data_IF_585226313749
#
_entry.id   IF_585226313749
#
_cell.length_a   1.000
_cell.length_b   1.000
_cell.length_c   1.000
_cell.angle_alpha   90.00
_cell.angle_beta   90.00
_cell.angle_gamma   90.00
#
_symmetry.space_group_name_H-M   'P 1'
#
loop_
_entity.id
_entity.type
_entity.pdbx_description
1 polymer ?
#
# COMPACT_ATOMS: atom_id res chain seq x y z
N UNK A 1 -8.17 -16.60 2.78
CA UNK A 1 -8.70 -16.37 1.80
C UNK A 1 -8.07 -14.85 2.00
N UNK A 2 -6.96 -14.33 0.77
CA UNK A 2 -5.93 -12.93 0.72
C UNK A 2 -6.68 -12.04 -0.23
N UNK A 3 -6.21 -10.76 0.53
CA UNK A 3 -7.02 -9.54 0.42
C UNK A 3 -5.89 -8.76 0.20
N UNK A 4 -6.21 -7.46 -0.81
CA UNK A 4 -5.41 -6.11 -1.07
C UNK A 4 -6.49 -4.98 -0.58
N UNK A 5 -5.58 -3.66 0.47
CA UNK A 5 -6.01 -2.99 1.08
C UNK A 5 -5.62 -1.95 -0.07
N UNK A 6 -6.20 -1.25 -0.59
CA UNK A 6 -5.61 -0.06 -1.76
C UNK A 6 -5.71 1.25 -0.95
N UNK A 7 -4.97 1.97 -0.21
CA UNK A 7 -4.96 3.04 0.15
C UNK A 7 -5.11 4.25 -0.97
N UNK A 8 -6.16 4.56 -1.34
CA UNK A 8 -6.20 6.13 -2.13
C UNK A 8 -6.91 7.37 -1.97
N UNK A 9 -7.02 7.33 0.00
CA UNK A 9 -7.22 8.33 0.71
C UNK A 9 -7.01 9.82 0.52
N UNK A 10 -5.52 10.10 0.14
CA UNK A 10 -4.87 11.30 0.29
C UNK A 10 -5.10 11.96 -0.48
N UNK A 11 -5.28 13.32 -0.26
CA UNK A 11 -6.00 14.73 -1.27
C UNK A 11 -5.18 15.16 -2.42
N UNK A 12 -3.89 14.08 -2.72
CA UNK A 12 -2.49 14.62 -3.66
C UNK A 12 -1.91 16.19 -3.75
N UNK A 13 -2.53 17.04 -3.10
CA UNK A 13 -2.33 18.53 -3.02
C UNK A 13 -0.75 18.78 -3.42
N UNK A 14 0.12 17.98 -3.45
CA UNK A 14 1.78 17.96 -3.97
C UNK A 14 2.13 17.97 -5.61
N UNK A 15 0.86 17.64 -5.64
CA UNK A 15 0.97 17.22 -7.81
C UNK A 15 0.42 18.15 -8.27
N UNK A 16 -0.36 19.27 -7.61
CA UNK A 16 -0.65 20.68 -8.33
C UNK A 16 -1.51 20.60 -9.85
N UNK A 17 -2.55 19.89 -9.18
CA UNK A 17 -3.10 19.37 -10.79
C UNK A 17 -4.80 19.19 -10.06
N UNK A 18 -6.16 19.48 -10.72
CA UNK A 18 -7.15 19.34 -9.86
C UNK A 18 -7.65 18.08 -9.81
N UNK A 19 -6.94 17.21 -10.97
CA UNK A 19 -7.20 15.61 -10.98
C UNK A 19 -6.29 15.03 -9.99
N UNK A 20 -7.01 14.13 -9.29
CA UNK A 20 -6.30 13.34 -8.28
C UNK A 20 -5.25 12.49 -8.38
N UNK A 21 -3.95 12.69 -7.80
CA UNK A 21 -2.91 11.51 -8.59
C UNK A 21 -3.46 10.10 -8.79
N UNK A 22 -3.71 9.45 -8.15
CA UNK A 22 -4.17 8.06 -8.44
C UNK A 22 -5.14 7.70 -9.51
N UNK A 23 -5.83 8.85 -10.21
CA UNK A 23 -6.85 8.85 -11.37
C UNK A 23 -5.77 9.53 -12.71
N UNK A 24 -4.67 10.12 -12.33
CA UNK A 24 -3.30 10.39 -13.61
C UNK A 24 -3.42 8.92 -14.26
N UNK A 25 -2.88 9.50 -15.20
CA UNK A 25 -2.71 8.56 -15.86
C UNK A 25 -1.25 7.75 -16.26
N UNK A 26 -1.02 6.36 -16.38
CA UNK A 26 0.38 5.74 -16.96
C UNK A 26 0.11 4.72 -17.80
N UNK A 27 0.52 5.03 -18.78
CA UNK A 27 0.27 3.93 -20.14
C UNK A 27 -1.22 4.17 -20.97
N UNK A 28 -1.72 4.97 -20.99
CA UNK A 28 -3.13 5.55 -21.15
C UNK A 28 -3.78 5.04 -20.08
N UNK A 29 -3.71 4.21 -19.28
CA UNK A 29 -4.46 3.77 -17.98
C UNK A 29 -4.73 4.73 -16.38
N UNK A 30 -5.69 4.71 -15.70
CA UNK A 30 -5.52 5.50 -14.49
C UNK A 30 -4.69 4.57 -13.70
N UNK A 31 -3.73 5.14 -12.91
CA UNK A 31 -2.44 4.81 -12.03
C UNK A 31 -3.38 3.68 -10.69
N UNK A 32 -3.99 4.01 -10.35
CA UNK A 32 -5.04 2.76 -9.73
C UNK A 32 -5.39 1.92 -10.09
N UNK A 33 -5.69 1.44 -11.34
CA UNK A 33 -6.05 0.66 -12.02
C UNK A 33 -4.96 0.06 -12.64
N UNK A 34 -3.99 0.43 -12.62
CA UNK A 34 -2.55 0.05 -13.23
C UNK A 34 -1.96 -0.73 -12.10
N UNK A 35 -2.37 0.06 -10.66
CA UNK A 35 -1.59 -0.87 -9.54
C UNK A 35 -2.69 -1.94 -8.88
N UNK A 36 -3.90 -1.82 -9.67
CA UNK A 36 -4.62 -2.97 -9.05
C UNK A 36 -4.02 -4.63 -10.09
N UNK A 37 -4.17 -3.77 -11.24
CA UNK A 37 -4.01 -4.94 -12.18
C UNK A 37 -2.57 -5.67 -12.15
N UNK A 38 -1.70 -5.29 -11.66
CA UNK A 38 -0.14 -5.65 -10.74
C UNK A 38 -0.38 -6.93 -9.89
N UNK A 39 -1.37 -6.31 -8.76
CA UNK A 39 -1.56 -7.56 -7.90
C UNK A 39 -2.80 -8.43 -8.43
N UNK A 40 -3.56 -8.36 -9.06
CA UNK A 40 -4.50 -10.02 -9.78
C UNK A 40 -3.55 -10.57 -10.94
N UNK A 41 -2.82 -10.08 -11.40
CA UNK A 41 -1.80 -10.63 -12.18
C UNK A 41 -0.77 -11.36 -11.46
N UNK A 42 -0.26 -11.14 -10.24
CA UNK A 42 0.47 -11.86 -9.30
C UNK A 42 -0.59 -12.74 -8.44
N UNK A 43 -1.35 -12.68 -8.14
CA UNK A 43 -2.92 -13.10 -7.22
C UNK A 43 -4.20 -13.04 -7.56
N UNK A 44 -4.59 -13.98 -8.66
CA UNK A 44 -5.67 -13.83 -9.61
C UNK A 44 -7.14 -13.89 -8.47
N UNK A 45 -6.64 -14.38 -7.30
CA UNK A 45 -7.89 -14.79 -6.37
C UNK A 45 -8.30 -13.68 -5.38
N UNK A 46 -7.16 -12.74 -5.41
CA UNK A 46 -7.21 -11.29 -4.85
C UNK A 46 -8.46 -10.96 -4.37
N UNK A 47 -8.34 -10.62 -2.77
CA UNK A 47 -10.13 -9.78 -3.66
C UNK A 47 -9.34 -7.98 -2.80
N UNK A 48 -10.12 -7.25 -3.61
CA UNK A 48 -9.57 -5.99 -3.81
C UNK A 48 -10.54 -4.91 -2.81
N UNK A 49 -10.21 -4.07 -1.31
CA UNK A 49 -10.99 -3.15 -0.94
C UNK A 49 -10.18 -1.55 -1.14
N UNK A 50 -10.52 -0.89 -1.80
CA UNK A 50 -10.07 0.05 -2.21
C UNK A 50 -10.42 1.08 -1.32
N UNK A 51 -9.65 1.98 -0.86
CA UNK A 51 -9.98 2.98 0.32
C UNK A 51 -10.00 4.69 -0.46
N UNK A 52 -10.91 5.45 -0.46
CA UNK A 52 -11.25 6.36 -1.20
C UNK A 52 -11.55 7.15 -0.25
N UNK A 53 -11.30 8.41 -0.69
CA UNK A 53 -12.12 9.70 -0.30
C UNK A 53 -13.67 9.82 -0.89
N UNK A 54 -14.38 9.99 0.18
CA UNK A 54 -15.98 9.92 -0.19
C UNK A 54 -16.02 10.71 -1.60
N UNK A 55 -15.73 11.61 -1.79
CA UNK A 55 -15.82 12.90 -3.25
C UNK A 55 -14.90 12.29 -4.31
N UNK A 56 -14.86 11.21 -4.16
CA UNK A 56 -13.90 10.23 -5.60
C UNK A 56 -14.47 8.81 -5.82
N UNK A 57 -15.43 8.61 -5.03
CA UNK A 57 -16.08 7.31 -5.04
C UNK A 57 -17.04 7.23 -6.53
N UNK A 58 -17.98 8.76 -6.93
CA UNK A 58 -18.80 8.54 -7.79
C UNK A 58 -17.21 8.81 -9.42
N UNK A 59 -16.74 9.65 -9.70
CA UNK A 59 -15.20 9.84 -10.30
C UNK A 59 -14.76 7.91 -10.13
N UNK A 60 -14.52 7.44 -9.18
CA UNK A 60 -13.83 5.90 -9.42
C UNK A 60 -14.86 5.30 -10.31
N UNK A 61 -16.02 5.10 -9.74
CA UNK A 61 -17.21 4.36 -10.68
C UNK A 61 -17.55 4.93 -12.52
N UNK A 62 -17.11 6.24 -12.63
CA UNK A 62 -16.93 6.63 -13.89
C UNK A 62 -15.73 6.19 -14.33
N UNK A 63 -14.82 6.09 -14.51
CA UNK A 63 -13.59 5.85 -14.70
C UNK A 63 -13.69 4.31 -15.04
N UNK A 64 -14.12 3.40 -14.02
CA UNK A 64 -14.55 2.26 -14.30
C UNK A 64 -15.61 1.84 -15.12
N UNK A 65 -16.43 2.47 -15.81
CA UNK A 65 -16.90 2.40 -17.20
C UNK A 65 -16.76 2.95 -18.47
N UNK A 66 -15.67 3.99 -18.24
CA UNK A 66 -14.80 4.44 -19.55
C UNK A 66 -13.78 3.91 -19.53
N UNK A 67 -13.23 3.20 -18.95
CA UNK A 67 -11.91 2.17 -19.16
C UNK A 67 -12.51 0.57 -19.37
N UNK A 68 -13.66 0.05 -18.76
CA UNK A 68 -13.99 -1.14 -19.26
C UNK A 68 -13.53 -1.83 -18.35
N UNK A 69 -13.70 -1.17 -16.94
CA UNK A 69 -12.24 -2.08 -15.83
C UNK A 69 -13.43 -2.99 -14.96
N UNK A 70 -13.25 -4.14 -14.77
CA UNK A 70 -13.74 -5.17 -14.57
C UNK A 70 -13.66 -5.78 -13.01
N UNK A 71 -12.65 -5.60 -12.82
CA UNK A 71 -11.94 -5.95 -11.36
C UNK A 71 -13.13 -5.06 -9.98
N UNK A 72 -13.67 -6.28 -9.46
CA UNK A 72 -14.36 -6.17 -7.85
C UNK A 72 -13.69 -5.46 -7.36
N UNK A 73 -14.11 -4.43 -6.74
CA UNK A 73 -13.83 -4.22 -5.72
C UNK A 73 -14.24 -3.85 -4.52
N UNK A 74 -14.06 -3.70 -3.55
CA UNK A 74 -15.24 -3.21 -2.40
C UNK A 74 -14.55 -2.10 -1.77
N UNK A 75 -15.59 -1.04 -1.50
CA UNK A 75 -15.16 0.37 -1.36
C UNK A 75 -15.36 0.59 0.23
N UNK A 76 -14.03 1.58 0.87
CA UNK A 76 -13.63 1.72 2.37
C UNK A 76 -13.61 3.06 2.13
N UNK A 77 -14.20 4.08 2.52
CA UNK A 77 -13.81 5.25 3.29
C UNK A 77 -12.40 5.35 3.97
N UNK A 78 -11.78 7.04 3.42
CA UNK A 78 -10.88 7.05 3.96
C UNK A 78 -11.17 7.71 5.36
N UNK A 79 -10.07 7.82 6.00
CA UNK A 79 -10.03 8.45 7.24
C UNK A 79 -9.40 9.65 7.86
N UNK A 80 -9.36 10.14 8.64
CA UNK A 80 -8.44 11.29 9.01
C UNK A 80 -6.97 11.04 9.02
N UNK A 81 -6.14 10.21 9.01
CA UNK A 81 -4.68 10.04 8.95
C UNK A 81 -4.84 8.19 7.53
N UNK A 82 -4.04 7.96 7.59
CA UNK A 82 -3.75 6.52 6.89
C UNK A 82 -4.01 5.45 7.89
N UNK A 83 -3.47 5.90 9.18
CA UNK A 83 -4.17 4.58 10.14
C UNK A 83 -5.63 4.43 10.05
N UNK A 84 -6.58 5.57 10.06
CA UNK A 84 -7.95 5.54 10.30
C UNK A 84 -8.42 4.76 8.45
N UNK A 85 -7.74 5.15 7.12
CA UNK A 85 -7.88 4.67 5.94
C UNK A 85 -7.73 3.11 6.00
N UNK A 86 -6.96 2.62 6.92
CA UNK A 86 -6.32 1.27 6.87
C UNK A 86 -7.39 0.38 7.61
N UNK A 87 -7.74 1.02 8.67
CA UNK A 87 -8.78 0.62 9.74
C UNK A 87 -10.18 0.50 9.04
N UNK A 88 -10.49 1.43 8.59
CA UNK A 88 -12.07 1.31 7.99
C UNK A 88 -11.94 -0.13 6.79
N UNK A 89 -10.55 -0.01 6.26
CA UNK A 89 -10.55 -1.51 4.96
C UNK A 89 -10.91 -2.93 5.88
N UNK A 90 -9.97 -2.83 7.33
CA UNK A 90 -9.91 -3.53 7.80
C UNK A 90 -11.38 -4.26 8.78
N UNK A 91 -11.94 -3.25 8.78
CA UNK A 91 -13.47 -3.21 9.39
C UNK A 91 -14.44 -3.71 8.26
N UNK A 92 -14.51 -3.05 7.23
CA UNK A 92 -14.85 -3.96 5.72
C UNK A 92 -14.87 -4.92 5.57
N UNK A 93 -13.61 -5.35 6.16
CA UNK A 93 -13.17 -7.28 5.52
C UNK A 93 -13.92 -7.97 7.05
N UNK A 94 -13.42 -7.31 8.37
CA UNK A 94 -14.19 -8.17 8.83
C UNK A 94 -15.73 -8.18 8.88
N UNK A 95 -16.16 -7.16 9.11
CA UNK A 95 -18.11 -6.94 8.23
C UNK A 95 -18.22 -8.04 7.19
N UNK A 96 -17.72 -8.31 6.34
CA UNK A 96 -17.61 -9.06 5.23
C UNK A 96 -17.48 -10.63 5.89
N UNK A 97 -16.95 -11.28 6.74
CA UNK A 97 -16.60 -12.29 7.37
C UNK A 97 -17.26 -12.39 8.79
N UNK A 98 -18.90 -11.62 8.96
CA UNK A 98 -19.34 -12.14 10.62
C UNK A 98 -20.77 -13.06 10.37
N UNK A 99 -20.56 -14.26 9.59
CA UNK A 99 -21.18 -15.79 9.17
C UNK A 99 -20.00 -16.78 9.14
N UNK A 100 -18.49 -16.33 9.01
CA UNK A 100 -17.53 -17.56 9.51
C UNK A 100 -17.18 -17.44 11.09
N UNK A 101 -17.40 -18.94 11.23
CA UNK A 101 -16.63 -19.00 12.55
C UNK A 101 -15.28 -18.60 13.07
N UNK A 102 -15.55 -18.13 13.66
CA UNK A 102 -14.13 -16.72 14.28
C UNK A 102 -12.35 -17.77 14.10
N UNK A 103 -12.70 -19.31 14.62
CA UNK A 103 -11.65 -19.83 14.92
C UNK A 103 -10.71 -20.23 13.14
N UNK A 104 -11.60 -20.33 12.27
CA UNK A 104 -10.99 -19.95 10.92
C UNK A 104 -10.27 -18.95 10.24
N UNK A 105 -10.10 -18.12 10.69
CA UNK A 105 -9.00 -17.18 10.14
C UNK A 105 -8.03 -16.86 9.22
N UNK A 106 -8.16 -17.95 8.32
CA UNK A 106 -6.00 -18.43 7.80
C UNK A 106 -6.62 -17.59 6.32
N UNK A 107 -6.47 -16.08 6.58
CA UNK A 107 -5.82 -15.24 5.32
C UNK A 107 -4.62 -14.37 5.26
N UNK A 108 -4.22 -13.51 4.60
CA UNK A 108 -2.96 -12.55 4.35
C UNK A 108 -3.86 -11.38 3.72
N UNK A 109 -3.07 -10.01 4.55
CA UNK A 109 -3.63 -9.19 3.48
C UNK A 109 -2.68 -8.24 3.02
N UNK A 110 -2.07 -7.74 2.38
CA UNK A 110 -1.68 -6.46 1.37
C UNK A 110 -2.21 -5.04 2.05
N UNK A 111 -1.33 -4.30 2.24
CA UNK A 111 -1.22 -2.90 2.30
C UNK A 111 -0.60 -2.15 1.39
N UNK A 112 -1.30 -1.07 0.47
CA UNK A 112 -0.22 -0.84 -0.55
C UNK A 112 -0.74 0.44 -0.83
N UNK A 113 -0.02 1.50 -1.13
CA UNK A 113 -0.50 2.69 -1.67
C UNK A 113 -1.01 2.48 -3.02
N UNK A 114 -1.57 3.78 -3.32
CA UNK A 114 -2.32 3.23 -4.47
C UNK A 114 -1.70 3.54 -6.19
N UNK A 115 -0.49 4.31 -5.99
CA UNK A 115 -0.08 5.68 -6.38
C UNK A 115 1.97 4.50 -6.88
N UNK A 116 1.63 3.54 -6.46
CA UNK A 116 2.90 2.55 -6.70
C UNK A 116 2.65 1.42 -7.58
N UNK A 117 2.34 1.87 -9.32
CA UNK A 117 1.99 0.89 -10.23
C UNK A 117 2.46 0.28 -10.73
N UNK A 118 4.24 0.22 -10.57
CA UNK A 118 5.12 -0.58 -10.67
C UNK A 118 6.14 -1.22 -9.67
N UNK A 119 4.92 -1.88 -9.15
CA UNK A 119 5.25 -2.78 -8.37
C UNK A 119 5.07 -4.02 -9.25
N UNK A 120 6.72 -4.87 -8.71
CA UNK A 120 6.70 -6.26 -9.42
C UNK A 120 6.04 -7.46 -8.98
N UNK A 121 5.13 -8.14 -10.16
CA UNK A 121 4.85 -9.48 -9.67
C UNK A 121 5.39 -10.48 -8.63
N UNK A 122 6.68 -10.21 -9.01
CA UNK A 122 7.67 -10.90 -8.53
C UNK A 122 7.50 -10.78 -7.11
N UNK A 123 7.65 -9.28 -6.51
CA UNK A 123 7.77 -8.69 -4.91
C UNK A 123 6.56 -9.24 -4.01
N UNK A 124 5.22 -9.32 -5.22
CA UNK A 124 4.32 -9.53 -4.23
C UNK A 124 3.96 -11.22 -4.54
N UNK A 125 4.23 -11.78 -5.35
CA UNK A 125 4.57 -13.26 -5.09
C UNK A 125 5.08 -13.69 -3.46
N UNK A 126 6.39 -13.02 -3.86
CA UNK A 126 7.81 -13.07 -2.43
C UNK A 126 6.98 -12.85 -1.27
N UNK A 127 6.17 -11.46 -1.06
CA UNK A 127 5.84 -11.21 0.29
C UNK A 127 4.86 -11.94 0.23
N UNK A 128 3.78 -12.23 -0.14
CA UNK A 128 2.73 -13.38 -0.18
C UNK A 128 3.36 -15.06 0.20
N UNK A 129 4.65 -14.96 -0.22
CA UNK A 129 5.28 -16.32 0.36
C UNK A 129 5.80 -16.00 1.86
N UNK A 130 6.40 -15.07 1.99
CA UNK A 130 7.58 -14.92 3.31
C UNK A 130 6.47 -14.88 4.41
N UNK A 131 4.96 -14.06 3.98
CA UNK A 131 4.35 -13.80 5.18
C UNK A 131 3.52 -15.17 5.75
N UNK A 132 3.58 -16.49 4.92
CA UNK A 132 3.01 -17.45 5.91
C UNK A 132 4.05 -18.00 6.81
N UNK A 133 5.27 -17.68 6.87
CA UNK A 133 6.23 -18.63 7.86
C UNK A 133 6.40 -16.49 8.90
N UNK A 134 6.28 -15.93 8.78
CA UNK A 134 6.69 -14.64 9.60
C UNK A 134 5.83 -14.01 10.10
N UNK A 135 4.11 -14.34 9.65
CA UNK A 135 3.31 -13.20 9.90
C UNK A 135 3.41 -12.02 9.40
N UNK A 136 4.19 -11.22 8.81
CA UNK A 136 4.48 -9.96 8.65
C UNK A 136 5.94 -9.71 8.05
N UNK A 137 5.51 -9.00 6.72
CA UNK A 137 6.37 -8.59 5.90
C UNK A 137 6.42 -7.54 5.28
N UNK A 138 7.55 -6.65 4.68
CA UNK A 138 7.46 -5.89 4.28
C UNK A 138 8.97 -5.44 3.21
N UNK A 139 8.65 -5.07 2.04
CA UNK A 139 9.84 -5.10 1.16
C UNK A 139 10.14 -3.90 1.48
N UNK A 140 11.88 -3.96 0.96
CA UNK A 140 13.12 -2.44 1.29
C UNK A 140 14.08 -2.39 0.37
N UNK A 141 14.20 -1.09 0.34
CA UNK A 141 15.57 -0.80 -0.69
C UNK A 141 16.51 -0.59 0.29
N UNK A 142 18.05 -1.35 0.20
CA UNK A 142 19.08 -0.43 0.87
C UNK A 142 19.53 0.92 0.61
N UNK A 143 19.67 2.04 1.72
CA UNK A 143 20.00 3.64 1.15
C UNK A 143 20.91 3.30 0.30
N UNK A 144 20.91 4.05 -1.28
CA UNK A 144 21.69 4.76 -1.92
C UNK A 144 22.76 5.64 -1.42
N UNK A 145 22.09 6.83 -0.82
CA UNK A 145 22.01 7.95 -0.46
C UNK A 145 22.93 7.65 0.86
N UNK A 146 23.70 9.03 1.40
CA UNK A 146 24.44 9.12 2.99
C UNK A 146 23.14 9.76 3.25
N UNK A 147 22.41 9.48 4.63
CA UNK A 147 21.59 9.71 5.41
C UNK A 147 21.75 10.56 7.01
N UNK A 148 21.29 11.11 7.13
CA UNK A 148 21.36 11.82 8.49
C UNK A 148 20.45 12.22 9.45
N UNK A 149 20.45 11.98 10.93
CA UNK A 149 19.07 12.09 11.60
C UNK A 149 19.56 13.93 11.81
N UNK A 150 18.68 14.80 11.87
CA UNK A 150 18.13 15.77 12.17
C UNK A 150 17.52 16.45 13.44
N UNK A 151 18.09 16.76 14.43
CA UNK A 151 17.66 16.77 15.39
C UNK A 151 16.66 18.41 15.85
N UNK A 152 16.19 18.30 16.84
CA UNK A 152 15.44 19.81 16.30
C UNK A 152 16.19 20.76 17.11
N UNK A 153 17.29 21.02 17.44
CA UNK A 153 18.20 21.97 17.85
C UNK A 153 19.24 22.45 16.32
N UNK A 154 18.77 21.71 15.60
CA UNK A 154 19.68 22.16 14.11
C UNK A 154 20.91 21.25 14.16
N UNK A 155 21.29 20.16 14.88
CA UNK A 155 22.62 19.32 14.93
C UNK A 155 21.83 18.05 13.93
N UNK A 156 22.80 17.84 12.89
CA UNK A 156 22.70 16.08 12.32
C UNK A 156 23.59 15.25 12.77
N UNK A 157 23.51 14.10 12.32
CA UNK A 157 24.52 12.72 12.80
C UNK A 157 24.10 11.88 11.67
N UNK A 158 25.56 11.73 11.08
CA UNK A 158 25.72 10.82 9.99
C UNK A 158 24.82 9.30 10.76
N UNK A 159 24.47 8.12 9.84
CA UNK A 159 23.82 7.56 9.79
C UNK A 159 24.89 6.44 8.90
N UNK A 160 25.34 5.02 9.24
CA UNK A 160 26.09 4.23 8.51
C UNK A 160 24.40 3.52 7.55
N UNK A 161 24.83 3.83 6.41
CA UNK A 161 23.78 3.52 5.66
C UNK A 161 23.51 2.52 5.31
N UNK A 162 24.03 1.45 5.54
CA UNK A 162 24.17 -0.18 5.46
C UNK A 162 23.85 -0.78 6.31
N UNK A 163 22.93 0.39 7.37
CA UNK A 163 21.85 -0.10 8.43
C UNK A 163 20.79 0.61 8.63
N UNK A 164 20.69 1.03 6.69
CA UNK A 164 19.19 1.65 6.70
C UNK A 164 18.27 1.17 5.20
N UNK A 165 17.65 1.13 5.54
CA UNK A 165 16.06 0.32 4.87
C UNK A 165 15.32 1.28 4.04
N UNK A 166 15.39 1.71 2.77
CA UNK A 166 14.22 2.13 2.11
C UNK A 166 12.75 1.42 1.83
N UNK A 167 11.47 1.57 3.49
CA UNK A 167 10.61 0.49 3.22
C UNK A 167 9.71 1.12 2.19
N UNK A 168 9.24 -0.09 1.73
CA UNK A 168 8.03 0.01 0.13
C UNK A 168 7.07 -0.31 1.00
N UNK A 169 5.58 -0.75 0.19
CA UNK A 169 4.28 -1.11 -0.17
C UNK A 169 4.50 -2.21 -1.23
N UNK A 170 3.78 -3.62 -1.03
CA UNK A 170 2.68 -3.54 -0.39
C UNK A 170 3.82 -4.25 1.02
N UNK A 171 3.01 -3.94 2.44
CA UNK A 171 2.89 -4.72 3.49
C UNK A 171 2.31 -5.46 3.59
N UNK A 172 2.70 -6.76 3.70
CA UNK A 172 1.81 -7.71 3.81
C UNK A 172 1.66 -8.53 5.21
N UNK A 173 0.44 -9.10 5.62
CA UNK A 173 0.28 -9.33 7.43
C UNK A 173 -0.74 -10.55 7.39
N UNK A 174 -0.96 -11.39 8.49
CA UNK A 174 -1.78 -11.98 8.59
C UNK A 174 -2.61 -11.19 9.09
N UNK A 175 -3.77 -11.37 8.39
CA UNK A 175 -5.13 -11.12 8.74
C UNK A 175 -5.61 -10.98 10.16
N UNK A 176 -6.07 -11.52 10.85
CA UNK A 176 -5.77 -11.44 12.59
C UNK A 176 -4.58 -11.02 13.05
N UNK A 177 -3.45 -10.92 12.65
CA UNK A 177 -2.49 -9.70 13.12
C UNK A 177 -2.73 -8.68 13.09
N UNK A 178 -2.70 -8.03 11.60
CA UNK A 178 -3.49 -7.16 11.66
C UNK A 178 -4.73 -6.26 11.75
N UNK A 179 -5.58 -6.80 12.14
CA UNK A 179 -6.67 -6.45 12.79
C UNK A 179 -6.93 -6.57 14.37
N UNK A 180 -5.99 -7.51 14.94
CA UNK A 180 -5.47 -7.23 16.16
C UNK A 180 -4.69 -6.08 16.74
N UNK A 181 -3.65 -5.74 15.50
CA UNK A 181 -2.59 -4.82 15.83
C UNK A 181 -3.67 -3.04 15.58
N UNK A 182 -4.43 -3.47 14.72
CA UNK A 182 -5.12 -2.12 14.66
C UNK A 182 -6.26 -1.75 15.20
N UNK A 183 -6.72 -2.50 16.60
CA UNK A 183 -7.47 -2.21 17.66
C UNK A 183 -6.71 -1.53 18.77
N UNK A 184 -5.75 -1.23 18.37
CA UNK A 184 -5.02 -0.37 19.52
C UNK A 184 -5.42 0.97 19.41
N UNK A 185 -5.25 2.10 20.07
CA UNK A 185 -5.33 3.84 19.53
C UNK A 185 -4.32 4.03 18.60
N UNK A 186 -4.77 5.00 17.98
CA UNK A 186 -4.31 5.33 16.92
C UNK A 186 -3.05 6.41 17.73
N UNK A 187 -1.63 6.34 17.23
CA UNK A 187 -0.41 7.09 18.18
C UNK A 187 0.49 7.72 16.67
N UNK A 188 0.55 9.17 16.67
CA UNK A 188 1.27 9.68 15.45
C UNK A 188 2.80 9.16 15.31
N UNK A 189 3.68 8.80 15.90
CA UNK A 189 4.72 7.91 15.61
C UNK A 189 4.55 6.92 14.64
N UNK A 190 2.98 6.03 14.33
CA UNK A 190 2.83 5.07 13.43
C UNK A 190 2.98 5.91 12.19
N UNK A 191 4.15 5.72 11.15
CA UNK A 191 4.27 6.09 9.79
C UNK A 191 4.11 5.36 8.73
N UNK A 192 3.76 3.71 8.70
CA UNK A 192 3.40 2.77 8.21
C UNK A 192 2.60 1.96 9.14
N UNK A 193 2.37 0.71 8.05
CA UNK A 193 1.44 -0.49 8.87
C UNK A 193 2.17 -1.41 9.84
N UNK A 194 3.92 -1.96 9.75
CA UNK A 194 4.70 -2.51 10.12
C UNK A 194 4.80 -1.57 11.44
N UNK A 195 5.43 -0.34 11.39
CA UNK A 195 4.93 0.37 12.71
C UNK A 195 4.14 0.57 13.86
N UNK A 196 2.78 -0.11 13.11
CA UNK A 196 1.58 -0.18 14.00
C UNK A 196 1.70 -1.74 14.64
N UNK A 197 2.31 -2.97 14.09
CA UNK A 197 2.35 -4.27 13.97
C UNK A 197 3.33 -4.66 15.23
N UNK A 198 4.65 -3.26 14.91
CA UNK A 198 5.72 -3.58 15.66
C UNK A 198 5.19 -3.17 17.10
N UNK A 199 4.46 -1.83 17.15
CA UNK A 199 4.19 -1.55 18.31
C UNK A 199 3.07 -2.65 19.02
N UNK A 200 2.65 -3.14 18.41
CA UNK A 200 1.46 -4.46 18.95
C UNK A 200 2.37 -5.60 19.83
N UNK A 201 3.75 -5.90 19.26
CA UNK A 201 4.88 -6.31 19.92
C UNK A 201 5.32 -7.04 18.58
N UNK A 202 5.07 -7.71 17.24
CA UNK A 202 5.08 -8.43 16.36
C UNK A 202 6.14 -7.85 15.43
N UNK A 203 7.33 -8.67 15.39
CA UNK A 203 8.50 -8.30 14.17
C UNK A 203 8.06 -8.50 13.09
N UNK A 204 9.05 -7.46 12.30
CA UNK A 204 9.01 -7.59 10.71
C UNK A 204 9.86 -8.29 10.02
N UNK A 205 9.81 -8.68 9.21
CA UNK A 205 10.62 -9.67 8.48
C UNK A 205 10.79 -8.67 6.71
N UNK A 206 11.85 -8.24 6.32
CA UNK A 206 12.15 -7.70 5.68
C UNK A 206 12.65 -8.19 4.73
N UNK A 207 12.08 -8.16 3.25
CA UNK A 207 12.67 -8.70 1.97
C UNK A 207 12.81 -7.81 1.23
N UNK A 208 13.40 -8.48 0.13
CA UNK A 208 14.06 -7.23 -1.16
C UNK A 208 12.85 -6.85 -1.75
N UNK A 209 12.40 -5.15 -1.90
CA UNK A 209 12.00 -4.90 -3.03
C UNK A 209 12.33 -4.60 -4.18
N UNK A 210 11.97 -3.45 -5.62
CA UNK A 210 12.28 -3.33 -6.71
C UNK A 210 12.45 -1.98 -6.61
N UNK A 211 13.26 -1.69 -7.71
CA UNK A 211 13.99 -0.01 -7.61
C UNK A 211 12.56 0.60 -8.30
N UNK A 212 11.75 0.07 -9.26
CA UNK A 212 10.46 0.90 -9.87
C UNK A 212 9.75 0.63 -9.33
N UNK A 213 9.38 0.48 -7.98
CA UNK A 213 8.05 0.39 -7.19
C UNK A 213 8.13 2.32 -6.61
N UNK A 214 8.07 2.97 -7.21
CA UNK A 214 8.39 4.24 -7.18
C UNK A 214 6.88 4.83 -6.22
N UNK A 215 6.83 5.39 -5.15
CA UNK A 215 6.10 6.48 -4.82
C UNK A 215 5.51 7.74 -5.95
N UNK A 216 4.35 7.80 -6.64
CA UNK A 216 4.17 9.05 -7.63
C UNK A 216 3.27 9.83 -6.34
N UNK A 217 4.38 10.73 -6.15
CA UNK A 217 3.99 12.30 -5.41
C UNK A 217 4.16 13.28 -5.91
N UNK A 218 5.13 13.53 -7.09
CA UNK A 218 5.25 14.62 -7.97
C UNK A 218 5.84 14.49 -9.05
N UNK A 219 5.32 16.03 -9.80
CA UNK A 219 5.11 15.06 -11.40
C UNK A 219 6.46 15.00 -12.25
N UNK A 220 7.43 14.75 -11.65
CA UNK A 220 8.51 14.18 -11.97
C UNK A 220 8.56 12.94 -11.68
N UNK A 221 7.98 12.33 -10.33
CA UNK A 221 8.14 10.84 -10.49
C UNK A 221 6.77 10.36 -11.32
N UNK A 222 5.98 10.58 -11.87
CA UNK A 222 4.85 10.58 -12.80
C UNK A 222 5.81 10.02 -14.29
N UNK A 223 6.41 11.12 -14.74
CA UNK A 223 7.12 11.12 -15.91
C UNK A 223 8.20 10.15 -15.88
N UNK A 224 8.71 9.67 -14.89
CA UNK A 224 9.58 8.93 -14.30
C UNK A 224 9.45 7.30 -14.59
N UNK A 225 7.64 7.11 -13.95
CA UNK A 225 6.91 5.78 -14.14
C UNK A 225 6.48 5.91 -15.58
N UNK A 226 6.17 6.78 -16.74
CA UNK A 226 6.19 6.51 -17.67
C UNK A 226 7.38 6.30 -18.58
N UNK A 227 8.35 6.61 -18.49
CA UNK A 227 9.70 5.91 -18.98
C UNK A 227 9.81 4.50 -18.45
N UNK A 228 9.80 4.49 -17.44
CA UNK A 228 9.84 2.71 -16.82
C UNK A 228 8.77 2.44 -17.78
N UNK A 229 8.02 2.09 -17.50
CA UNK A 229 6.92 1.77 -17.90
C UNK A 229 6.63 1.34 -19.15
N UNK A 230 7.33 2.07 -20.42
CA UNK A 230 7.71 1.97 -21.73
C UNK A 230 8.72 1.00 -21.82
N UNK A 231 9.80 0.63 -20.81
CA UNK A 231 10.73 -0.19 -21.15
C UNK A 231 10.57 -1.82 -20.28
N UNK A 232 9.24 -2.25 -19.73
CA UNK A 232 9.34 -3.45 -19.08
C UNK A 232 8.14 -3.71 -19.41
N UNK A 233 7.20 -3.15 -20.97
CA UNK A 233 5.96 -3.72 -21.62
C UNK A 233 6.14 -3.81 -22.90
#
# INVERSE_FOLDING_TARGET
>A
MDYLILVAGGQGLRMGSDIPKQFMLLGGRPVIMRTIERFVQAMPDLRVVLVLHPAHVEEWHRLCREYNFSIDCSIATGGKERFHSVKNGLDLIKHSMFNVQCSMFNGYVAVHDAVRPLVSVDVIRRAFAAVRESGAVVPALPSVESVRIVRGDGHSEAVNRNDVMLVQTPQVFSLPLLIDAYSQPYNATFTDDASVVEAFGHSIRIIPGNRENIKLTTPLDLRSAEWLFDLTI
#
